data_IF_606231549205
#
_entry.id   IF_606231549205
#
_cell.length_a   1.000
_cell.length_b   1.000
_cell.length_c   1.000
_cell.angle_alpha   90.00
_cell.angle_beta   90.00
_cell.angle_gamma   90.00
#
_symmetry.space_group_name_H-M   'P 1'
#
loop_
_entity.id
_entity.type
_entity.pdbx_description
1 polymer ?
#
# COMPACT_ATOMS: atom_id res chain seq x y z
N UNK A 1 7.49 2.28 -49.84
CA UNK A 1 8.85 1.78 -49.32
C UNK A 1 8.79 2.97 -48.19
N UNK A 2 9.47 2.69 -46.78
CA UNK A 2 9.70 3.59 -46.21
C UNK A 2 11.51 3.51 -46.19
N UNK A 3 11.44 5.13 -46.03
CA UNK A 3 12.90 5.94 -46.24
C UNK A 3 13.89 5.00 -45.18
N UNK A 4 15.11 4.98 -45.27
CA UNK A 4 15.84 4.38 -44.80
C UNK A 4 16.13 5.03 -43.41
N UNK A 5 16.20 6.32 -43.35
CA UNK A 5 16.33 7.37 -42.50
C UNK A 5 15.24 7.35 -41.26
N UNK A 6 13.82 7.50 -41.89
CA UNK A 6 12.70 7.38 -40.72
C UNK A 6 12.79 5.75 -40.14
N UNK A 7 13.32 4.70 -40.50
CA UNK A 7 13.90 3.44 -39.51
C UNK A 7 14.75 3.84 -38.38
N UNK A 8 15.99 4.34 -39.17
CA UNK A 8 17.33 5.08 -38.48
C UNK A 8 16.90 5.99 -37.80
N UNK A 9 16.00 6.64 -37.44
CA UNK A 9 14.92 7.88 -36.16
C UNK A 9 14.33 7.12 -35.49
N UNK A 10 13.73 6.04 -36.07
CA UNK A 10 12.79 5.16 -35.14
C UNK A 10 13.75 4.43 -34.24
N UNK A 11 14.65 3.71 -34.46
CA UNK A 11 16.05 2.67 -33.87
C UNK A 11 16.61 3.70 -32.52
N UNK A 12 16.87 5.10 -32.95
CA UNK A 12 18.12 5.77 -32.40
C UNK A 12 16.73 5.70 -30.91
N UNK A 13 15.42 6.61 -31.14
CA UNK A 13 14.15 6.89 -30.46
C UNK A 13 14.09 5.89 -29.55
N UNK A 14 14.22 4.37 -30.26
CA UNK A 14 13.96 3.03 -29.38
C UNK A 14 15.29 3.05 -27.93
N UNK A 15 16.47 3.18 -28.86
CA UNK A 15 17.46 3.16 -27.77
C UNK A 15 18.12 3.84 -26.48
N UNK A 16 17.57 5.29 -26.74
CA UNK A 16 17.27 6.41 -26.08
C UNK A 16 15.94 5.97 -25.17
N UNK A 17 14.96 5.25 -25.40
CA UNK A 17 13.83 5.00 -24.75
C UNK A 17 14.04 4.05 -23.80
N UNK A 18 14.96 3.18 -24.08
CA UNK A 18 15.72 1.97 -23.34
C UNK A 18 16.11 2.64 -22.57
N UNK A 19 17.47 3.47 -22.59
CA UNK A 19 18.14 3.87 -21.61
C UNK A 19 17.71 4.80 -20.46
N UNK A 20 16.25 5.44 -20.81
CA UNK A 20 16.03 6.27 -19.67
C UNK A 20 14.79 5.25 -19.06
N UNK A 21 14.69 4.25 -19.06
CA UNK A 21 13.52 3.52 -18.07
C UNK A 21 14.30 3.32 -16.42
N UNK A 22 12.65 3.87 -15.49
CA UNK A 22 13.53 3.50 -14.13
C UNK A 22 13.87 1.76 -14.08
N UNK A 23 15.22 1.24 -13.45
CA UNK A 23 15.30 0.63 -12.81
C UNK A 23 14.85 0.24 -11.35
N UNK A 24 14.25 -0.89 -11.02
CA UNK A 24 13.79 -1.19 -9.69
C UNK A 24 14.79 -1.09 -8.61
N UNK A 25 15.92 -1.87 -8.95
CA UNK A 25 17.19 -1.90 -7.83
C UNK A 25 18.01 -0.32 -7.68
N UNK A 26 18.01 0.32 -8.53
CA UNK A 26 17.93 1.79 -8.46
C UNK A 26 16.91 2.81 -7.71
N UNK A 27 15.78 2.48 -7.69
CA UNK A 27 14.75 2.93 -6.63
C UNK A 27 14.78 2.21 -5.33
N UNK A 28 15.31 0.79 -5.36
CA UNK A 28 15.43 0.63 -4.21
C UNK A 28 16.55 1.14 -3.51
N UNK A 29 17.70 1.26 -4.01
CA UNK A 29 19.10 2.24 -3.40
C UNK A 29 18.75 3.58 -3.15
N UNK A 30 18.24 4.15 -3.79
CA UNK A 30 17.48 6.12 -3.68
C UNK A 30 17.07 5.77 -2.24
N UNK A 31 15.89 4.81 -2.57
CA UNK A 31 14.98 4.70 -0.94
C UNK A 31 15.69 4.32 -0.14
N UNK A 32 16.22 4.00 0.04
CA UNK A 32 17.15 3.11 0.99
C UNK A 32 18.37 3.86 1.65
N UNK A 33 18.77 5.00 1.09
CA UNK A 33 19.76 5.78 1.17
C UNK A 33 19.09 7.25 1.75
N UNK A 34 17.60 7.46 0.76
CA UNK A 34 16.88 8.80 0.83
C UNK A 34 16.48 8.69 2.38
N UNK A 35 16.98 8.30 3.63
CA UNK A 35 16.25 8.29 4.64
C UNK A 35 14.88 8.81 5.06
N UNK A 36 14.44 8.98 6.42
CA UNK A 36 12.93 9.50 6.53
C UNK A 36 11.87 10.01 5.69
N UNK A 37 12.47 11.18 5.00
CA UNK A 37 11.72 11.56 3.93
C UNK A 37 10.83 10.95 2.89
N UNK A 38 11.57 9.95 2.74
CA UNK A 38 10.43 9.10 2.00
C UNK A 38 9.52 8.08 2.25
N UNK A 39 10.18 7.40 3.43
CA UNK A 39 9.08 6.57 3.65
C UNK A 39 8.58 6.80 4.82
N UNK A 40 8.11 7.89 5.78
CA UNK A 40 7.48 8.63 6.56
C UNK A 40 5.93 8.72 5.65
N UNK A 41 6.08 9.69 4.77
CA UNK A 41 4.75 9.87 4.08
C UNK A 41 3.76 8.39 3.36
N UNK A 42 4.87 7.62 3.29
CA UNK A 42 4.40 5.94 3.17
C UNK A 42 3.59 5.32 3.96
N UNK A 43 4.34 5.25 5.26
CA UNK A 43 3.71 4.54 5.97
C UNK A 43 2.09 5.46 6.84
N UNK A 44 2.84 6.89 6.69
CA UNK A 44 1.09 7.42 6.86
C UNK A 44 0.29 7.73 6.19
N UNK A 45 1.02 7.17 4.74
CA UNK A 45 -0.51 7.48 4.00
C UNK A 45 -1.12 5.51 4.27
N UNK A 46 -0.50 4.50 4.57
CA UNK A 46 -1.07 2.92 4.93
C UNK A 46 -1.67 3.30 6.12
N UNK A 47 -1.16 3.60 6.91
CA UNK A 47 -2.13 3.78 8.20
C UNK A 47 -4.00 4.46 7.93
N UNK A 48 -3.40 5.42 7.60
CA UNK A 48 -4.95 6.64 7.11
C UNK A 48 -5.16 5.81 5.97
N UNK A 49 -4.94 4.81 4.93
CA UNK A 49 -5.83 3.73 4.06
C UNK A 49 -6.60 2.65 4.47
N UNK A 50 -5.61 2.06 5.67
CA UNK A 50 -6.00 1.36 6.61
C UNK A 50 -7.33 0.98 7.62
N UNK A 51 -7.27 2.85 7.82
CA UNK A 51 -8.13 3.57 8.80
C UNK A 51 -9.50 4.07 8.27
N UNK A 52 -9.51 4.06 6.98
CA UNK A 52 -10.41 4.43 5.89
C UNK A 52 -11.43 3.14 5.10
N UNK A 53 -10.55 2.19 4.99
CA UNK A 53 -11.02 0.98 4.95
C UNK A 53 -11.71 0.11 5.79
N UNK A 54 -11.02 0.32 6.86
CA UNK A 54 -11.83 -0.33 7.92
C UNK A 54 -13.17 0.27 8.08
N UNK A 55 -13.51 1.41 7.83
CA UNK A 55 -14.57 2.03 8.36
C UNK A 55 -15.60 1.21 7.35
N UNK A 56 -15.07 0.79 5.90
CA UNK A 56 -16.04 0.31 5.15
C UNK A 56 -17.20 -0.83 5.59
N UNK A 57 -16.48 -2.38 6.37
CA UNK A 57 -16.90 -3.04 6.62
C UNK A 57 -16.85 -3.50 8.21
N UNK A 58 -16.15 -2.17 8.85
CA UNK A 58 -15.35 -2.76 10.36
C UNK A 58 -14.88 -4.28 10.13
N UNK A 59 -14.54 -4.52 9.23
CA UNK A 59 -14.10 -5.98 9.18
C UNK A 59 -12.72 -5.99 8.28
N UNK A 60 -11.59 -6.27 8.21
CA UNK A 60 -10.33 -5.89 7.29
C UNK A 60 -10.45 -7.09 6.95
N UNK A 61 -11.25 -8.54 6.79
CA UNK A 61 -10.89 -9.74 6.43
C UNK A 61 -11.64 -9.23 5.21
N UNK A 62 -12.91 -8.97 5.53
CA UNK A 62 -14.11 -8.82 4.37
C UNK A 62 -13.52 -7.68 3.18
N UNK A 63 -13.00 -6.72 3.99
CA UNK A 63 -12.10 -5.83 2.75
C UNK A 63 -11.09 -6.15 1.89
N UNK A 64 -9.68 -6.77 2.68
CA UNK A 64 -9.35 -7.78 1.61
C UNK A 64 -9.42 -8.85 0.95
N UNK A 65 -10.36 -9.62 1.18
CA UNK A 65 -11.41 -10.63 0.36
C UNK A 65 -11.59 -10.09 -0.97
N UNK A 66 -12.65 -8.86 -0.83
CA UNK A 66 -12.80 -7.96 -2.32
C UNK A 66 -11.95 -7.16 -2.85
N UNK A 67 -10.43 -7.03 -2.07
CA UNK A 67 -9.39 -5.98 -2.99
C UNK A 67 -8.83 -7.43 -3.93
N UNK A 68 -8.52 -8.40 -3.14
CA UNK A 68 -8.05 -9.50 -4.51
C UNK A 68 -9.10 -10.23 -5.23
N UNK A 69 -10.65 -10.09 -5.36
CA UNK A 69 -11.50 -10.40 -6.18
C UNK A 69 -11.84 -9.06 -7.19
N UNK A 70 -11.42 -7.84 -6.48
CA UNK A 70 -10.93 -6.41 -7.93
C UNK A 70 -9.71 -6.94 -8.41
N UNK A 71 -8.67 -7.59 -7.60
CA UNK A 71 -7.13 -7.48 -8.46
C UNK A 71 -7.36 -8.45 -9.90
N UNK A 72 -8.47 -9.98 -9.37
CA UNK A 72 -8.54 -10.63 -10.33
C UNK A 72 -8.96 -9.67 -11.76
N UNK A 73 -10.13 -9.05 -11.35
CA UNK A 73 -10.35 -8.28 -12.64
C UNK A 73 -8.92 -7.28 -13.57
N UNK A 74 -8.48 -7.21 -12.57
CA UNK A 74 -7.65 -5.51 -12.98
C UNK A 74 -6.60 -6.77 -13.93
N UNK A 75 -6.30 -7.81 -13.36
CA UNK A 75 -4.83 -8.95 -13.89
C UNK A 75 -5.42 -9.28 -15.38
N UNK A 76 -6.93 -9.51 -15.38
CA UNK A 76 -7.32 -10.15 -16.56
C UNK A 76 -7.39 -9.07 -17.50
N UNK A 77 -7.63 -7.74 -17.11
CA UNK A 77 -8.00 -6.44 -18.22
C UNK A 77 -6.27 -6.63 -18.76
N UNK A 78 -5.16 -6.63 -17.86
CA UNK A 78 -4.01 -6.28 -18.27
C UNK A 78 -4.04 -7.20 -19.06
N UNK A 79 -3.99 -8.32 -19.02
CA UNK A 79 -3.63 -9.33 -19.84
C UNK A 79 -4.28 -9.87 -20.80
N UNK A 80 -5.22 -9.20 -21.39
CA UNK A 80 -6.39 -8.78 -22.53
C UNK A 80 -5.67 -7.38 -23.03
N UNK A 81 -4.55 -6.66 -22.58
CA UNK A 81 -4.58 -5.25 -23.04
C UNK A 81 -5.95 -4.18 -23.17
N UNK A 82 -6.76 -4.68 -22.02
CA UNK A 82 -8.29 -3.65 -22.31
C UNK A 82 -7.99 -2.97 -21.02
N UNK A 83 -7.54 -1.78 -20.99
CA UNK A 83 -6.96 -0.34 -20.29
C UNK A 83 -8.59 0.12 -20.35
N UNK A 84 -8.38 0.85 -18.35
CA UNK A 84 -9.70 1.68 -18.60
C UNK A 84 -9.54 2.91 -17.79
N UNK A 85 -10.08 3.53 -18.23
CA UNK A 85 -10.41 4.98 -17.06
C UNK A 85 -10.80 4.75 -16.20
N UNK A 86 -10.95 5.29 -14.95
CA UNK A 86 -11.61 5.24 -13.83
C UNK A 86 -13.16 5.36 -13.91
N UNK A 87 -13.81 6.37 -14.79
CA UNK A 87 -15.07 6.65 -15.53
C UNK A 87 -15.68 5.62 -15.97
N UNK A 88 -15.02 5.10 -17.17
CA UNK A 88 -15.29 3.86 -17.79
C UNK A 88 -15.40 2.63 -17.19
N UNK A 89 -14.64 2.77 -15.91
CA UNK A 89 -14.89 1.22 -15.35
C UNK A 89 -15.66 1.64 -14.29
N UNK A 90 -15.98 2.30 -13.61
CA UNK A 90 -16.94 2.44 -12.52
C UNK A 90 -18.80 2.75 -13.44
N UNK A 91 -18.39 2.76 -14.20
CA UNK A 91 -20.07 3.12 -15.28
C UNK A 91 -20.49 1.72 -15.69
N UNK A 92 -19.92 0.42 -14.79
CA UNK A 92 -19.98 -0.56 -15.93
C UNK A 92 -21.17 -1.01 -14.49
N UNK A 93 -22.61 -2.02 -14.85
CA UNK A 93 -23.14 -2.55 -14.14
C UNK A 93 -22.86 -3.60 -13.18
N UNK A 94 -21.99 -4.23 -14.02
CA UNK A 94 -21.56 -5.72 -13.34
C UNK A 94 -20.20 -6.03 -14.11
N UNK A 95 -19.41 -6.34 -12.77
CA UNK A 95 -18.28 -6.80 -13.84
C UNK A 95 -17.57 -8.29 -13.35
N UNK A 96 -17.77 -9.31 -14.55
CA UNK A 96 -17.56 -10.60 -14.21
C UNK A 96 -16.17 -10.49 -13.59
N UNK A 97 -15.67 -11.87 -12.73
CA UNK A 97 -14.87 -12.59 -12.19
C UNK A 97 -14.93 -14.34 -12.38
N UNK A 98 -14.27 -14.54 -13.21
CA UNK A 98 -14.24 -15.83 -13.85
C UNK A 98 -13.06 -16.83 -12.37
N UNK A 99 -13.75 -17.96 -12.69
CA UNK A 99 -13.42 -19.02 -12.02
C UNK A 99 -12.34 -19.04 -10.56
N UNK A 100 -13.07 -18.45 -9.38
CA UNK A 100 -12.55 -18.21 -7.97
C UNK A 100 -12.75 -19.42 -7.05
N UNK A 101 -11.56 -19.56 -6.39
CA UNK A 101 -11.82 -21.21 -5.86
C UNK A 101 -11.57 -20.29 -4.36
N UNK A 102 -12.68 -20.58 -2.96
CA UNK A 102 -12.16 -20.13 -2.13
C UNK A 102 -11.00 -20.58 -1.65
N UNK A 103 -10.76 -22.00 -1.88
CA UNK A 103 -9.23 -22.61 -1.45
C UNK A 103 -8.13 -21.72 -1.81
N UNK A 104 -8.47 -21.05 -2.98
CA UNK A 104 -7.21 -20.09 -3.20
C UNK A 104 -7.12 -18.69 -2.82
N UNK A 105 -8.36 -18.11 -2.47
CA UNK A 105 -8.75 -16.89 -1.92
C UNK A 105 -8.09 -17.33 -0.46
N UNK A 106 -8.20 -18.56 0.21
CA UNK A 106 -7.65 -18.96 1.76
C UNK A 106 -5.91 -18.93 1.67
N UNK A 107 -5.42 -19.75 0.78
CA UNK A 107 -4.34 -19.78 0.71
C UNK A 107 -3.20 -18.31 0.49
N UNK A 108 -3.99 -17.18 -0.88
CA UNK A 108 -3.33 -16.23 -1.09
C UNK A 108 -3.30 -15.45 -0.19
N UNK A 109 -4.45 -15.16 0.74
CA UNK A 109 -4.93 -14.09 1.74
C UNK A 109 -4.26 -14.29 2.83
N UNK A 110 -3.80 -16.03 3.24
CA UNK A 110 -3.81 -16.65 4.79
C UNK A 110 -4.74 -16.46 5.53
N UNK A 111 -6.14 -16.69 4.87
CA UNK A 111 -7.30 -16.48 5.64
C UNK A 111 -7.82 -18.16 6.15
N UNK A 112 -7.99 -18.08 7.09
CA UNK A 112 -8.93 -19.71 7.02
C UNK A 112 -10.32 -19.96 6.24
N UNK A 113 -10.15 -21.09 5.47
CA UNK A 113 -11.09 -21.40 4.39
C UNK A 113 -12.42 -20.79 5.05
N UNK A 114 -12.74 -21.28 6.13
CA UNK A 114 -14.27 -20.91 6.87
C UNK A 114 -14.53 -19.43 7.34
N UNK A 115 -13.45 -18.83 7.67
CA UNK A 115 -13.53 -17.52 6.93
C UNK A 115 -14.03 -17.35 5.97
N UNK A 116 -13.11 -17.60 4.80
CA UNK A 116 -13.23 -16.40 3.65
C UNK A 116 -14.86 -16.96 3.31
N UNK A 117 -15.46 -18.29 3.19
CA UNK A 117 -16.70 -18.94 2.97
C UNK A 117 -17.90 -17.68 3.71
N UNK A 118 -17.47 -17.59 4.96
CA UNK A 118 -18.64 -16.71 5.54
C UNK A 118 -18.21 -15.25 5.28
N UNK A 119 -17.37 -14.80 4.78
CA UNK A 119 -17.07 -13.37 4.25
C UNK A 119 -17.68 -13.03 3.21
N UNK A 120 -17.68 -14.30 2.06
CA UNK A 120 -17.76 -14.39 1.28
C UNK A 120 -19.77 -14.52 0.96
N UNK A 121 -19.98 -15.11 1.81
CA UNK A 121 -21.50 -15.14 2.14
C UNK A 121 -22.37 -13.68 2.41
N UNK A 122 -21.78 -13.07 3.13
CA UNK A 122 -22.07 -11.73 3.48
C UNK A 122 -21.55 -11.04 2.86
N UNK A 123 -20.70 -10.91 1.89
CA UNK A 123 -20.46 -10.02 1.03
C UNK A 123 -21.76 -10.21 -0.56
N UNK A 124 -22.32 -11.40 -0.68
CA UNK A 124 -23.44 -12.04 -1.18
C UNK A 124 -24.77 -11.23 -0.48
N UNK A 125 -24.90 -11.92 0.53
CA UNK A 125 -25.67 -11.33 1.87
C UNK A 125 -26.17 -9.50 1.76
N UNK A 126 -25.38 -9.00 1.39
CA UNK A 126 -24.87 -7.38 1.19
C UNK A 126 -25.01 -6.96 0.17
N UNK A 127 -25.34 -7.64 -1.19
CA UNK A 127 -25.13 -7.76 -2.60
C UNK A 127 -24.18 -6.94 -3.14
N UNK A 128 -23.32 -7.24 -2.55
CA UNK A 128 -21.66 -6.10 -2.99
C UNK A 128 -21.32 -7.58 -4.62
N UNK A 129 -21.42 -8.67 -4.31
CA UNK A 129 -21.70 -9.76 -5.10
C UNK A 129 -22.87 -10.72 -5.36
N UNK A 130 -22.48 -11.49 -6.35
CA UNK A 130 -23.65 -12.46 -6.89
C UNK A 130 -22.86 -13.43 -7.11
N UNK A 131 -23.09 -14.80 -7.63
CA UNK A 131 -22.70 -16.03 -8.04
C UNK A 131 -23.74 -16.42 -8.93
N UNK A 132 -23.44 -16.78 -10.03
CA UNK A 132 -24.26 -17.15 -11.38
C UNK A 132 -23.05 -18.33 -11.66
N UNK A 133 -23.16 -20.01 -11.29
CA UNK A 133 -22.65 -21.01 -11.81
C UNK A 133 -21.36 -20.63 -11.08
N UNK A 134 -20.28 -21.26 -11.66
CA UNK A 134 -19.12 -20.98 -11.48
C UNK A 134 -18.24 -19.95 -11.66
N UNK A 135 -19.28 -18.49 -11.83
CA UNK A 135 -18.34 -17.22 -11.49
C UNK A 135 -18.95 -15.73 -10.53
N UNK A 136 -17.92 -15.63 -10.02
CA UNK A 136 -18.19 -14.42 -9.62
C UNK A 136 -18.35 -13.02 -9.82
N UNK A 137 -19.64 -12.14 -9.74
CA UNK A 137 -19.78 -10.72 -10.38
C UNK A 137 -19.90 -10.02 -9.24
N UNK A 138 -19.18 -8.39 -9.59
CA UNK A 138 -19.07 -7.61 -8.73
C UNK A 138 -20.14 -6.70 -9.27
N UNK A 139 -21.64 -6.17 -8.56
CA UNK A 139 -22.68 -5.02 -8.75
C UNK A 139 -21.61 -3.82 -9.06
N UNK A 140 -22.95 -2.72 -9.35
CA UNK A 140 -22.73 -1.67 -9.48
C UNK A 140 -22.39 -0.92 -8.40
N UNK A 141 -23.56 -1.17 -7.52
CA UNK A 141 -23.08 -0.99 -5.66
C UNK A 141 -21.76 -1.44 -4.80
N UNK A 142 -21.45 -2.66 -5.22
CA UNK A 142 -19.57 -3.01 -5.05
C UNK A 142 -18.89 -1.64 -5.34
N UNK A 143 -19.27 -1.79 -7.22
CA UNK A 143 -17.74 -0.54 -7.92
C UNK A 143 -18.49 0.81 -6.89
N UNK A 144 -19.32 0.97 -6.75
CA UNK A 144 -19.48 2.35 -5.73
C UNK A 144 -18.73 2.35 -4.44
N UNK A 145 -18.71 1.17 -3.40
CA UNK A 145 -18.48 1.11 -2.07
C UNK A 145 -16.28 1.22 -2.65
N UNK A 146 -16.17 0.74 -3.59
CA UNK A 146 -14.30 0.55 -3.55
C UNK A 146 -14.10 2.17 -4.91
N UNK A 147 -15.04 2.77 -5.10
CA UNK A 147 -14.10 3.85 -5.67
C UNK A 147 -13.54 4.69 -4.94
N UNK A 148 -12.36 4.76 -5.36
CA UNK A 148 -10.92 5.22 -4.15
C UNK A 148 -10.85 6.82 -4.21
N UNK A 149 -12.18 7.56 -4.30
CA UNK A 149 -12.05 8.66 -4.33
C UNK A 149 -11.14 9.16 -2.96
N UNK A 150 -11.37 9.28 -1.97
CA UNK A 150 -10.46 9.21 -0.98
C UNK A 150 -9.46 8.93 -0.76
N UNK A 151 -8.59 7.84 -1.04
CA UNK A 151 -7.33 7.33 -1.59
C UNK A 151 -6.51 7.55 -2.62
N UNK A 152 -7.12 8.11 -3.58
CA UNK A 152 -6.51 8.65 -4.88
C UNK A 152 -5.18 9.99 -4.46
N UNK A 153 -6.35 10.67 -3.92
CA UNK A 153 -5.66 11.80 -3.43
C UNK A 153 -4.02 11.41 -2.91
N UNK A 154 -3.98 10.68 -1.45
CA UNK A 154 -3.29 10.03 -0.86
C UNK A 154 -2.19 9.13 -1.48
N UNK A 155 -2.37 8.60 -2.49
CA UNK A 155 -1.44 7.67 -2.89
C UNK A 155 -0.82 8.63 -3.84
N UNK A 156 -1.39 10.44 -4.58
CA UNK A 156 -0.53 11.31 -5.73
C UNK A 156 0.34 11.84 -4.72
N UNK A 157 -0.26 12.61 -3.32
CA UNK A 157 0.77 13.07 -2.45
C UNK A 157 2.15 11.92 -2.41
N UNK A 158 1.61 11.12 -2.17
CA UNK A 158 3.07 10.25 -1.42
C UNK A 158 3.59 9.79 -2.98
N UNK A 159 3.54 9.93 -4.29
CA UNK A 159 4.41 9.26 -5.52
C UNK A 159 4.81 10.86 -5.78
N UNK A 160 4.22 12.17 -5.40
CA UNK A 160 4.65 13.36 -5.93
C UNK A 160 6.32 13.32 -4.94
N UNK A 161 6.05 13.04 -3.67
CA UNK A 161 7.16 13.19 -3.04
C UNK A 161 8.31 12.00 -3.54
N UNK A 162 8.09 11.16 -4.17
CA UNK A 162 8.93 10.11 -4.63
C UNK A 162 9.47 10.69 -5.97
N UNK A 163 8.60 11.29 -7.01
CA UNK A 163 9.79 11.68 -7.48
C UNK A 163 10.46 12.86 -7.79
N UNK A 164 10.34 13.93 -6.33
CA UNK A 164 10.90 14.94 -5.74
C UNK A 164 12.45 14.03 -6.04
N UNK A 165 11.92 12.80 -5.15
CA UNK A 165 13.64 11.98 -4.65
C UNK A 165 14.72 11.71 -5.82
N UNK A 166 13.51 10.90 -6.60
CA UNK A 166 14.15 10.14 -7.95
C UNK A 166 14.45 11.68 -8.77
N UNK A 167 13.85 12.28 -8.76
CA UNK A 167 14.51 14.22 -9.46
C UNK A 167 16.13 14.77 -9.06
N UNK A 168 16.31 14.64 -7.81
CA UNK A 168 17.33 14.81 -7.07
C UNK A 168 18.40 14.39 -7.43
N UNK A 169 18.77 12.84 -8.19
CA UNK A 169 19.32 11.67 -8.18
C UNK A 169 19.48 11.87 -9.46
N UNK A 170 18.88 13.06 -10.30
CA UNK A 170 19.06 13.23 -12.00
C UNK A 170 18.74 11.68 -12.80
N UNK A 171 17.50 10.78 -12.11
CA UNK A 171 16.92 9.89 -12.74
C UNK A 171 15.51 9.84 -13.52
N UNK A 172 15.26 10.69 -12.99
CA UNK A 172 13.55 11.25 -13.72
C UNK A 172 13.47 12.68 -14.51
N UNK A 173 14.48 13.31 -14.58
CA UNK A 173 15.02 14.42 -15.27
C UNK A 173 13.15 15.38 -14.97
N UNK A 174 12.47 14.71 -14.54
CA UNK A 174 10.79 15.80 -14.39
C UNK A 174 10.41 14.91 -12.66
N UNK A 175 10.21 16.55 -12.35
CA UNK A 175 9.44 16.06 -10.99
C UNK A 175 7.41 16.04 -11.35
N UNK A 176 6.88 15.62 -10.75
CA UNK A 176 5.43 15.01 -11.21
C UNK A 176 4.70 15.62 -10.13
N UNK A 177 3.73 16.74 -10.54
CA UNK A 177 2.95 17.03 -9.38
C UNK A 177 1.88 16.13 -9.13
N UNK A 178 1.16 16.45 -8.09
CA UNK A 178 0.06 15.47 -7.78
C UNK A 178 -1.34 15.38 -8.44
N UNK A 179 -1.52 16.78 -9.32
CA UNK A 179 -2.64 16.56 -10.14
C UNK A 179 -2.59 16.05 -11.13
N UNK A 180 -1.25 15.65 -11.91
CA UNK A 180 -0.94 15.13 -12.86
C UNK A 180 -0.99 13.67 -12.73
N UNK A 181 -0.15 12.92 -11.57
CA UNK A 181 -0.50 11.97 -11.13
C UNK A 181 -1.98 11.84 -10.92
N UNK A 182 -2.97 12.51 -10.43
CA UNK A 182 -4.07 11.73 -10.07
C UNK A 182 -4.91 11.64 -11.25
N UNK A 183 -4.82 12.56 -12.32
CA UNK A 183 -5.18 12.42 -13.80
C UNK A 183 -4.82 11.77 -14.47
N UNK A 184 -3.25 11.10 -14.31
CA UNK A 184 -2.85 9.69 -15.15
C UNK A 184 -3.76 9.05 -14.27
N UNK A 185 -3.54 8.65 -13.15
CA UNK A 185 -4.39 7.53 -12.79
C UNK A 185 -5.75 7.00 -12.95
N UNK A 186 -6.10 8.49 -12.98
CA UNK A 186 -7.69 8.62 -13.30
C UNK A 186 -7.87 8.14 -14.74
N UNK A 187 -6.75 8.12 -15.76
CA UNK A 187 -6.91 8.05 -16.99
C UNK A 187 -6.76 6.63 -17.60
N UNK A 188 -5.88 5.98 -16.48
CA UNK A 188 -4.70 4.76 -17.11
C UNK A 188 -5.47 3.95 -15.45
N UNK A 189 -6.82 3.80 -15.15
CA UNK A 189 -7.23 3.38 -13.71
C UNK A 189 -6.80 1.76 -13.75
N UNK A 190 -7.50 0.96 -14.41
CA UNK A 190 -7.20 -0.35 -14.24
C UNK A 190 -5.63 -0.74 -14.20
N UNK A 191 -4.90 -0.34 -15.02
CA UNK A 191 -3.00 -0.79 -15.14
C UNK A 191 -2.76 -0.08 -13.72
N UNK A 192 -2.94 0.76 -13.33
CA UNK A 192 -2.31 1.32 -12.30
C UNK A 192 -2.79 1.52 -11.24
N UNK A 193 -4.32 0.72 -10.87
CA UNK A 193 -4.52 -0.13 -9.79
C UNK A 193 -4.42 -1.36 -9.51
N UNK A 194 -4.18 -2.22 -10.66
CA UNK A 194 -3.00 -3.12 -11.35
C UNK A 194 -1.45 -3.43 -10.40
N UNK A 195 -0.80 -2.24 -10.70
CA UNK A 195 0.48 -2.63 -9.84
C UNK A 195 0.05 -1.88 -8.78
N UNK A 196 -0.83 -1.05 -7.84
CA UNK A 196 -0.96 -1.00 -6.84
C UNK A 196 -1.40 -1.77 -5.70
N UNK A 197 -2.26 -2.95 -6.70
CA UNK A 197 -3.01 -4.09 -5.55
C UNK A 197 -1.81 -5.45 -5.71
N UNK A 198 -1.08 -5.27 -6.89
CA UNK A 198 0.35 -6.08 -6.90
C UNK A 198 1.08 -6.13 -5.32
N UNK A 199 1.38 -4.66 -4.96
CA UNK A 199 2.14 -4.24 -3.82
C UNK A 199 1.44 -4.84 -2.71
N UNK A 200 -0.40 -3.99 -2.61
CA UNK A 200 -0.84 -3.73 -1.75
C UNK A 200 -1.49 -4.60 -0.62
N UNK A 201 -1.81 -5.67 -1.50
CA UNK A 201 -2.28 -7.11 -0.91
C UNK A 201 -1.32 -7.97 -0.48
N UNK A 202 0.05 -8.60 -0.83
CA UNK A 202 1.23 -8.84 -0.37
C UNK A 202 1.51 -8.25 1.40
N UNK A 203 1.23 -6.98 0.91
CA UNK A 203 1.94 -6.29 2.02
C UNK A 203 1.11 -5.84 3.28
N UNK A 204 -0.35 -6.30 2.88
CA UNK A 204 -1.40 -6.51 4.11
C UNK A 204 -1.38 -7.97 4.49
N UNK A 205 -0.93 -8.93 3.61
CA UNK A 205 -1.26 -10.26 4.17
C UNK A 205 -0.10 -10.58 4.81
N UNK A 206 1.21 -9.98 4.39
CA UNK A 206 2.52 -10.15 5.58
C UNK A 206 2.38 -9.69 6.63
N UNK A 207 1.53 -8.67 6.86
CA UNK A 207 1.46 -7.95 8.15
C UNK A 207 0.09 -8.69 9.25
N UNK A 208 -0.84 -9.28 8.02
CA UNK A 208 -1.74 -10.09 9.04
C UNK A 208 -1.24 -11.54 9.55
N UNK A 209 -0.21 -11.71 9.04
CA UNK A 209 0.74 -12.94 9.29
C UNK A 209 1.27 -12.33 10.55
N UNK A 210 2.02 -11.49 10.72
CA UNK A 210 3.22 -11.14 11.67
C UNK A 210 2.52 -10.77 12.97
N UNK A 211 0.96 -10.04 13.02
CA UNK A 211 0.19 -9.10 13.76
C UNK A 211 -0.73 -9.93 14.40
N UNK A 212 -1.34 -11.71 13.29
CA UNK A 212 -2.19 -12.47 13.77
C UNK A 212 -3.84 -11.80 12.84
N UNK A 213 -3.69 -10.33 12.82
CA UNK A 213 -4.78 -10.15 12.35
C UNK A 213 -4.51 -8.29 11.98
N UNK A 214 -5.51 -8.00 10.74
CA UNK A 214 -5.01 -6.63 10.71
C UNK A 214 -5.09 -5.00 11.47
N UNK A 215 -6.22 -5.44 12.44
CA UNK A 215 -6.73 -4.56 13.94
C UNK A 215 -5.58 -4.77 14.07
N UNK A 216 -4.72 -5.79 14.53
CA UNK A 216 -3.42 -5.75 15.69
C UNK A 216 -2.15 -5.01 14.83
N UNK A 217 -2.56 -5.14 13.98
CA UNK A 217 -1.61 -4.30 13.01
C UNK A 217 -1.44 -2.94 12.67
N UNK A 218 -3.05 -2.50 12.56
CA UNK A 218 -3.53 -0.90 12.72
C UNK A 218 -2.97 -0.54 14.23
N UNK A 219 -3.55 -1.09 15.18
CA UNK A 219 -3.20 -0.58 16.55
C UNK A 219 -1.68 -0.89 16.76
N UNK A 220 -1.09 -1.59 16.26
CA UNK A 220 0.63 -1.22 16.45
C UNK A 220 1.17 -0.09 15.49
N UNK A 221 0.46 -0.11 14.51
CA UNK A 221 0.99 1.01 13.52
C UNK A 221 0.67 2.59 14.70
N UNK A 222 -0.10 2.53 14.99
CA UNK A 222 -0.68 3.99 15.69
C UNK A 222 0.22 4.28 16.36
N UNK A 223 0.65 3.26 17.83
CA UNK A 223 1.93 3.26 18.64
C UNK A 223 3.10 3.57 17.75
N UNK A 224 3.17 2.87 16.91
CA UNK A 224 4.51 2.96 16.12
C UNK A 224 5.15 4.41 14.95
N UNK A 225 3.62 5.08 14.54
CA UNK A 225 3.32 6.42 14.33
C UNK A 225 3.32 7.60 15.39
N UNK A 226 3.07 7.51 16.57
CA UNK A 226 3.24 8.00 17.81
C UNK A 226 4.90 8.33 18.27
N UNK A 227 5.15 6.96 18.49
CA UNK A 227 6.83 7.09 18.98
C UNK A 227 8.13 7.60 17.36
N UNK A 228 7.16 7.57 16.57
CA UNK A 228 8.08 7.74 14.90
C UNK A 228 8.22 9.51 15.53
N UNK A 229 6.71 9.80 15.44
CA UNK A 229 7.01 11.45 16.02
C UNK A 229 7.77 11.95 16.79
N UNK A 230 7.54 11.29 18.19
CA UNK A 230 8.35 11.86 19.08
C UNK A 230 10.28 11.39 18.70
N UNK A 231 10.64 10.17 18.02
CA UNK A 231 11.72 10.13 17.99
C UNK A 231 12.42 10.87 16.93
N UNK A 232 11.50 11.99 15.81
CA UNK A 232 12.32 12.59 14.56
C UNK A 232 12.16 14.23 15.54
N UNK A 233 11.41 14.33 16.56
CA UNK A 233 11.66 15.86 17.43
C UNK A 233 12.71 15.52 18.08
N UNK A 234 13.04 14.44 18.50
CA UNK A 234 14.27 14.27 19.62
C UNK A 234 15.59 14.38 18.45
N UNK A 235 15.71 13.70 17.32
CA UNK A 235 16.86 13.71 16.28
C UNK A 235 16.47 15.23 15.73
N UNK A 236 16.42 16.34 15.59
CA UNK A 236 15.96 17.69 15.51
C UNK A 236 16.99 18.19 16.71
N UNK A 237 17.63 17.26 17.60
CA UNK A 237 18.44 18.00 18.74
C UNK A 237 19.70 17.60 18.69
N UNK A 238 19.92 16.42 17.74
CA UNK A 238 21.34 15.78 17.42
C UNK A 238 21.52 15.37 16.02
N UNK A 239 22.80 15.48 16.33
CA UNK A 239 23.76 15.55 14.23
C UNK A 239 23.00 14.18 13.63
N UNK A 240 22.13 14.74 12.52
CA UNK A 240 21.88 13.89 11.81
C UNK A 240 23.04 13.38 10.77
N UNK A 241 24.03 13.23 11.78
CA UNK A 241 25.33 12.35 11.35
C UNK A 241 25.49 10.82 11.31
N UNK A 242 24.47 10.33 12.53
CA UNK A 242 24.75 8.61 12.29
C UNK A 242 23.42 7.89 12.10
N UNK A 243 22.78 8.18 11.45
CA UNK A 243 21.58 7.29 10.52
C UNK A 243 22.26 7.46 8.88
N UNK A 244 22.62 6.77 8.36
CA UNK A 244 23.16 6.43 7.09
C UNK A 244 21.97 5.95 6.25
N UNK A 245 21.09 5.64 6.72
CA UNK A 245 20.38 4.39 5.65
C UNK A 245 18.84 4.85 6.65
N UNK A 246 17.72 4.25 6.04
CA UNK A 246 16.60 4.37 6.42
C UNK A 246 16.25 3.21 7.43
N UNK A 247 17.27 2.04 7.13
CA UNK A 247 17.28 0.93 7.92
C UNK A 247 17.84 1.39 9.78
N UNK A 248 18.65 1.94 9.23
CA UNK A 248 18.86 2.61 11.10
C UNK A 248 18.43 3.30 11.38
N UNK A 249 17.56 4.13 10.89
CA UNK A 249 16.40 5.18 11.25
C UNK A 249 15.64 3.93 11.97
N UNK A 250 14.80 2.72 11.20
CA UNK A 250 13.82 2.29 11.56
C UNK A 250 14.29 1.22 12.97
N UNK A 251 15.80 1.08 13.01
CA UNK A 251 15.52 0.27 14.19
C UNK A 251 16.09 1.54 15.28
N UNK A 252 16.63 2.02 15.01
CA UNK A 252 17.23 3.15 16.18
C UNK A 252 15.43 3.47 16.58
N UNK A 253 14.66 4.20 15.82
CA UNK A 253 12.79 4.28 16.41
C UNK A 253 12.73 3.35 16.61
N UNK A 254 12.84 2.41 16.64
CA UNK A 254 12.04 0.89 17.09
C UNK A 254 12.78 0.76 18.62
N UNK A 255 13.68 1.32 19.03
CA UNK A 255 14.66 0.91 20.15
C UNK A 255 14.71 2.42 20.88
N UNK A 256 14.28 3.87 20.49
CA UNK A 256 13.65 4.77 21.20
C UNK A 256 12.95 4.83 22.37
N UNK A 257 12.94 5.04 23.54
CA UNK A 257 12.29 5.24 24.50
C UNK A 257 11.94 6.57 24.84
N UNK A 258 10.34 6.76 24.10
CA UNK A 258 9.80 8.09 24.36
C UNK A 258 9.03 8.51 25.84
N UNK A 259 9.13 9.63 26.30
CA UNK A 259 8.97 10.27 27.92
C UNK A 259 7.41 10.03 27.39
N UNK A 260 6.90 9.43 26.88
CA UNK A 260 5.43 9.41 26.90
C UNK A 260 5.13 8.37 25.75
N UNK A 261 4.13 7.51 26.24
CA UNK A 261 3.19 6.65 25.06
C UNK A 261 2.00 7.62 24.46
N UNK A 262 1.88 6.76 23.56
CA UNK A 262 -0.06 6.90 23.43
C UNK A 262 -1.29 5.99 24.34
N UNK A 263 -1.96 6.35 24.83
CA UNK A 263 -3.29 6.06 25.09
C UNK A 263 -4.19 5.25 24.40
N UNK A 264 -5.21 4.34 25.24
CA UNK A 264 -6.04 3.46 24.10
C UNK A 264 -7.13 3.81 23.72
N UNK A 265 -7.64 5.35 24.47
CA UNK A 265 -8.47 6.20 23.51
C UNK A 265 -8.30 6.77 22.32
N UNK A 266 -6.65 7.34 22.11
CA UNK A 266 -5.97 8.04 21.04
C UNK A 266 -5.48 7.40 19.81
N UNK A 267 -5.33 5.98 20.27
CA UNK A 267 -5.58 4.65 19.06
C UNK A 267 -6.72 4.21 19.21
N UNK A 268 -7.44 4.09 19.48
CA UNK A 268 -8.96 4.35 18.93
C UNK A 268 -9.51 4.86 18.24
N UNK A 269 -8.91 6.49 18.03
CA UNK A 269 -9.65 7.85 17.33
C UNK A 269 -8.06 7.84 16.27
N UNK A 270 -7.56 7.33 16.40
CA UNK A 270 -5.81 7.13 15.16
C UNK A 270 -6.57 6.04 14.19
N UNK A 271 -7.21 5.09 14.89
CA UNK A 271 -7.69 3.63 14.25
C UNK A 271 -8.80 3.76 13.68
N UNK A 272 -9.94 4.40 14.25
CA UNK A 272 -11.29 4.36 14.00
C UNK A 272 -11.56 2.47 14.38
N UNK A 273 -10.66 2.25 15.47
CA UNK A 273 -11.63 0.36 15.66
C UNK A 273 -11.80 1.17 17.20
N UNK A 274 -13.06 0.42 17.46
CA UNK A 274 -13.47 0.33 18.83
C UNK A 274 -12.85 0.20 20.19
N UNK A 275 -12.76 1.40 21.13
CA UNK A 275 -11.71 1.38 22.19
C UNK A 275 -11.51 0.01 23.03
N UNK A 276 -13.10 -0.65 22.74
CA UNK A 276 -12.99 -2.09 23.46
C UNK A 276 -12.35 -3.29 22.93
N UNK A 277 -12.32 -3.03 21.75
CA UNK A 277 -11.37 -3.73 20.73
C UNK A 277 -9.72 -3.65 20.82
N UNK A 278 -9.71 -2.17 20.89
CA UNK A 278 -8.24 -1.82 21.19
C UNK A 278 -7.93 -1.91 22.09
N UNK A 279 -8.34 -2.35 23.68
CA UNK A 279 -7.88 -2.76 24.74
C UNK A 279 -7.72 -4.21 24.75
N UNK A 280 -8.63 -4.45 24.05
CA UNK A 280 -8.57 -6.35 23.69
C UNK A 280 -7.32 -6.78 22.94
N UNK A 281 -6.61 -6.02 21.93
CA UNK A 281 -6.00 -5.89 20.84
C UNK A 281 -4.18 -5.71 21.46
N UNK A 282 -4.67 -4.98 22.75
CA UNK A 282 -3.15 -4.23 23.37
C UNK A 282 -2.93 -5.41 24.51
N UNK A 283 -3.87 -5.82 25.25
CA UNK A 283 -3.49 -6.83 26.22
C UNK A 283 -3.14 -8.23 25.36
N UNK A 284 -3.68 -8.77 24.53
CA UNK A 284 -2.54 -9.71 23.58
C UNK A 284 -1.32 -9.41 23.16
N UNK A 285 -1.32 -8.04 22.37
CA UNK A 285 0.19 -7.66 22.04
C UNK A 285 1.41 -7.58 22.73
N UNK A 286 0.99 -6.87 23.97
CA UNK A 286 1.63 -6.92 25.40
C UNK A 286 2.07 -7.92 25.79
N UNK A 287 1.00 -9.37 25.99
CA UNK A 287 1.37 -10.68 26.55
C UNK A 287 2.28 -11.02 25.48
N UNK A 288 2.40 -10.85 23.77
CA UNK A 288 3.42 -11.11 22.95
C UNK A 288 4.19 -10.14 22.95
N UNK A 289 4.83 -9.11 23.68
CA UNK A 289 5.93 -8.21 23.80
C UNK A 289 6.29 -7.66 22.58
N UNK A 290 5.21 -7.20 21.61
CA UNK A 290 5.01 -6.24 20.77
C UNK A 290 4.80 -5.05 21.23
N UNK A 291 4.56 -4.50 22.33
CA UNK A 291 4.34 -3.15 22.87
C UNK A 291 5.02 -3.39 24.60
N UNK A 292 5.13 -2.46 25.09
CA UNK A 292 5.11 -2.00 26.84
C UNK A 292 3.94 -1.22 27.33
N UNK A 293 3.18 -1.38 28.12
CA UNK A 293 2.75 -0.15 28.67
C UNK A 293 3.57 0.50 30.22
N UNK A 294 3.10 1.39 30.35
CA UNK A 294 3.80 2.36 31.77
C UNK A 294 2.53 2.08 33.01
N UNK A 295 2.78 2.41 34.06
CA UNK A 295 1.75 2.95 34.97
C UNK A 295 0.65 4.09 35.11
N UNK A 296 1.01 4.87 33.78
CA UNK A 296 0.01 5.89 33.04
C UNK A 296 -1.23 5.38 32.11
N UNK A 297 -0.82 3.77 31.68
CA UNK A 297 -1.44 2.97 30.96
C UNK A 297 -1.20 3.54 29.60
N UNK A 298 -0.67 4.30 29.36
CA UNK A 298 0.62 4.71 27.81
C UNK A 298 1.16 3.60 27.41
N UNK A 299 1.39 3.54 26.16
CA UNK A 299 1.71 2.37 24.96
C UNK A 299 2.73 2.91 24.47
N UNK A 300 3.94 2.06 24.60
CA UNK A 300 4.87 2.33 23.25
C UNK A 300 5.62 0.97 22.82
N UNK A 301 6.50 0.69 21.68
CA UNK A 301 6.94 -0.21 21.24
C UNK A 301 7.92 -1.04 22.31
N UNK A 302 7.57 -2.25 21.88
CA UNK A 302 8.28 -3.58 22.58
C UNK A 302 9.43 -3.59 22.14
N UNK A 303 10.37 -4.08 23.04
CA UNK A 303 11.75 -4.81 22.55
C UNK A 303 11.36 -5.87 22.31
N UNK A 304 11.66 -7.22 21.36
CA UNK A 304 11.05 -8.81 21.67
C UNK A 304 11.68 -9.12 20.04
N UNK A 305 11.98 -10.51 20.21
CA UNK A 305 12.82 -11.38 19.30
C UNK A 305 11.43 -11.14 18.07
N UNK A 306 10.21 -10.88 18.32
CA UNK A 306 9.37 -10.85 17.09
C UNK A 306 9.84 -9.20 15.57
N UNK A 307 10.52 -8.18 16.29
CA UNK A 307 11.18 -7.01 15.89
C UNK A 307 11.77 -7.78 14.38
N UNK A 308 12.66 -8.60 14.85
CA UNK A 308 12.96 -9.02 13.64
C UNK A 308 12.13 -10.01 12.46
N UNK A 309 11.25 -10.21 12.57
CA UNK A 309 9.80 -10.45 11.92
C UNK A 309 9.31 -9.53 11.28
N UNK A 310 8.92 -8.40 12.19
CA UNK A 310 9.03 -6.83 11.83
C UNK A 310 9.80 -6.13 10.60
N UNK A 311 10.91 -6.34 11.02
CA UNK A 311 12.11 -5.89 10.40
C UNK A 311 12.13 -6.89 8.87
N UNK A 312 12.05 -7.39 8.68
CA UNK A 312 12.20 -8.57 7.98
C UNK A 312 10.79 -8.19 6.99
N UNK A 313 10.19 -7.73 7.10
CA UNK A 313 8.73 -7.55 6.71
C UNK A 313 8.68 -6.44 6.05
N UNK A 314 9.48 -5.00 6.73
CA UNK A 314 10.13 -4.19 5.87
C UNK A 314 11.13 -4.21 4.99
N UNK A 315 12.22 -4.83 4.79
CA UNK A 315 12.96 -4.89 3.78
C UNK A 315 11.80 -5.29 2.67
N UNK A 316 11.16 -6.47 3.00
CA UNK A 316 10.39 -6.93 1.61
C UNK A 316 9.41 -6.03 0.93
N UNK A 317 8.83 -4.87 1.98
CA UNK A 317 8.00 -4.23 2.00
C UNK A 317 8.35 -2.94 1.07
N UNK A 318 10.13 -2.74 1.19
CA UNK A 318 10.94 -1.66 0.89
C UNK A 318 11.58 -2.12 -0.81
N UNK A 319 11.19 -3.22 -1.24
CA UNK A 319 11.44 -3.95 -2.41
C UNK A 319 10.01 -4.01 -3.95
N UNK A 320 9.13 -4.35 -3.46
CA UNK A 320 7.74 -4.26 -3.48
C UNK A 320 7.66 -2.96 -3.77
N UNK A 321 7.87 -1.73 -3.21
CA UNK A 321 7.01 -0.39 -2.99
C UNK A 321 7.99 0.09 -4.06
N UNK A 322 9.29 0.07 -4.24
CA UNK A 322 10.19 0.21 -5.32
C UNK A 322 9.79 -0.52 -7.03
N UNK A 323 9.33 -1.81 -6.67
CA UNK A 323 8.59 -2.15 -7.88
C UNK A 323 7.16 -1.62 -7.94
N UNK A 324 6.54 -1.19 -7.38
CA UNK A 324 4.84 -0.42 -7.76
C UNK A 324 5.91 1.17 -8.34
N UNK A 325 6.39 1.73 -7.38
CA UNK A 325 6.87 2.92 -8.20
C UNK A 325 7.80 3.00 -9.77
N UNK A 326 8.60 2.34 -9.54
CA UNK A 326 9.16 1.95 -11.08
C UNK A 326 8.36 1.72 -11.90
N UNK A 327 7.33 0.61 -11.92
CA UNK A 327 6.40 0.08 -12.73
C UNK A 327 5.49 1.52 -13.10
N UNK A 328 5.00 2.18 -12.15
CA UNK A 328 3.75 3.38 -12.43
C UNK A 328 5.04 4.14 -13.06
N UNK A 329 5.80 4.70 -12.33
CA UNK A 329 6.46 5.86 -13.08
C UNK A 329 7.31 5.98 -14.50
N UNK A 330 7.43 4.41 -15.34
CA UNK A 330 7.52 4.43 -16.32
C UNK A 330 6.58 4.07 -17.38
N UNK A 331 5.03 3.59 -16.60
CA UNK A 331 4.02 3.70 -17.61
C UNK A 331 3.44 5.45 -17.61
N UNK A 332 3.95 6.17 -16.36
CA UNK A 332 3.87 7.39 -17.08
C UNK A 332 4.87 8.39 -18.11
N UNK A 333 6.14 8.06 -17.87
CA UNK A 333 7.19 8.62 -18.87
C UNK A 333 6.72 8.32 -20.25
N UNK A 334 6.06 6.80 -20.90
CA UNK A 334 6.26 6.01 -22.11
C UNK A 334 5.03 6.62 -22.67
N UNK A 335 4.07 7.15 -21.68
CA UNK A 335 2.80 7.63 -22.24
C UNK A 335 2.84 9.30 -22.55
N UNK A 336 3.67 10.13 -22.00
CA UNK A 336 3.95 11.57 -21.98
C UNK A 336 5.17 11.22 -23.54
N UNK A 337 5.60 10.33 -23.80
CA UNK A 337 6.45 10.34 -24.83
C UNK A 337 5.51 9.92 -26.18
N UNK A 338 4.33 9.44 -26.35
CA UNK A 338 3.64 9.17 -27.16
C UNK A 338 2.94 10.54 -27.34
N UNK A 339 2.69 11.46 -26.83
CA UNK A 339 1.82 12.70 -26.95
C UNK A 339 3.12 13.83 -27.66
N UNK A 340 4.28 14.08 -27.78
CA UNK A 340 5.09 14.64 -28.78
C UNK A 340 5.73 14.19 -29.89
#
# INVERSE_FOLDING_TARGET
>A
MSNPDDIKIAYINKAETINNVLNKELVFEIFSKSNFEALSPFYKFQQTWVHKTFGVFKDFDTYLILMYLKQKIYVDYSDRFHYMSANAFFSQDKIAIEKINLIQISKRLNIPKETVRRKVNFLQEKEIIFRSGKSIYLNSRALEIIKPIKTLPMIAIFLEKMSILLSKENWFGISLNRGDIEQFIKDHFTVCWEYFYRFQIPYLTRHRKTFIDLESWNVWGSIALSQSAAFNDDLQKITRDELTSYEDYFLSMLKFKPKRGINASSISDISSIPRATVIRKLKVMEKKSFIKRNNKLEYTLGQNKNLKAVHGNYLINQKNLSDFCTSLFNLMKNSKLKIT
#
